data_IF_734250364421
#
_entry.id   IF_734250364421
#
_cell.length_a   1.000
_cell.length_b   1.000
_cell.length_c   1.000
_cell.angle_alpha   90.00
_cell.angle_beta   90.00
_cell.angle_gamma   90.00
#
_symmetry.space_group_name_H-M   'P 1'
#
loop_
_entity.id
_entity.type
_entity.pdbx_description
1 polymer ?
#
# COMPACT_ATOMS: atom_id res chain seq x y z
N UNK A 1 -3.11 7.61 15.67
CA UNK A 1 -3.10 7.03 14.35
C UNK A 1 -1.58 6.47 14.20
N UNK A 2 -1.92 5.46 14.14
CA UNK A 2 -0.17 4.51 13.71
C UNK A 2 0.19 4.44 12.53
N UNK A 3 1.49 4.85 12.17
CA UNK A 3 2.33 4.93 10.70
C UNK A 3 2.94 3.66 10.76
N UNK A 4 2.60 3.22 9.13
CA UNK A 4 2.92 1.93 8.58
C UNK A 4 3.81 2.01 7.41
N UNK A 5 5.09 0.76 7.46
CA UNK A 5 5.53 0.76 6.19
C UNK A 5 5.27 -0.52 5.64
N UNK A 6 4.79 -1.13 4.11
CA UNK A 6 4.22 -2.16 4.08
C UNK A 6 5.69 -2.70 2.61
N UNK A 7 6.36 -3.70 2.99
CA UNK A 7 7.19 -3.84 2.03
C UNK A 7 6.29 -5.14 0.98
N UNK A 8 6.05 -4.79 -0.42
CA UNK A 8 5.75 -5.57 -1.00
C UNK A 8 4.07 -6.00 -1.48
N UNK A 9 4.04 -4.20 -1.29
CA UNK A 9 2.55 -3.67 -1.43
C UNK A 9 2.20 -3.94 -3.12
N UNK A 10 2.92 -4.19 -3.81
CA UNK A 10 2.44 -4.77 -5.20
C UNK A 10 2.20 -5.80 -5.62
N UNK A 11 1.91 -6.96 -4.99
CA UNK A 11 1.56 -8.33 -4.43
C UNK A 11 0.06 -8.16 -4.49
N UNK A 12 -0.81 -9.57 -4.57
CA UNK A 12 -2.12 -9.28 -4.34
C UNK A 12 -2.73 -8.84 -2.53
N UNK A 13 -1.55 -9.77 -1.81
CA UNK A 13 -2.16 -9.65 -0.51
C UNK A 13 -1.43 -7.94 0.21
N UNK A 14 -0.61 -7.70 -0.84
CA UNK A 14 -0.09 -5.94 -0.41
C UNK A 14 -1.02 -5.05 -1.08
N UNK A 15 -1.44 -5.61 -2.16
CA UNK A 15 -2.90 -4.38 -2.65
C UNK A 15 -4.10 -4.63 -1.68
N UNK A 16 -4.57 -5.52 -0.75
CA UNK A 16 -5.75 -5.87 -0.21
C UNK A 16 -5.14 -4.79 1.38
N UNK A 17 -3.97 -5.38 1.51
CA UNK A 17 -3.41 -4.13 3.10
C UNK A 17 -3.75 -2.91 2.62
N UNK A 18 -3.04 -2.92 1.26
CA UNK A 18 -3.13 -1.33 1.18
C UNK A 18 -4.78 -0.27 0.81
N UNK A 19 -5.67 -1.46 0.49
CA UNK A 19 -6.97 -1.05 0.23
C UNK A 19 -8.08 -0.96 2.22
N UNK A 20 -7.47 -2.05 2.75
CA UNK A 20 -8.33 -1.98 4.22
C UNK A 20 -7.27 -0.75 4.67
N UNK A 21 -6.33 -0.73 4.69
CA UNK A 21 -5.29 0.79 5.33
C UNK A 21 -6.20 2.25 5.16
N UNK A 22 -6.58 2.02 3.84
CA UNK A 22 -7.06 3.31 2.82
C UNK A 22 -8.13 3.41 3.81
N UNK A 23 -9.22 2.60 4.12
CA UNK A 23 -10.37 2.74 5.03
C UNK A 23 -10.49 3.09 6.47
N UNK A 24 -8.97 3.05 7.06
CA UNK A 24 -8.57 2.66 8.58
C UNK A 24 -8.95 3.70 9.16
N UNK A 25 -9.40 3.92 9.90
CA UNK A 25 -9.50 5.63 10.54
C UNK A 25 -8.31 5.71 11.24
N UNK A 26 -7.20 5.09 11.84
CA UNK A 26 -6.25 4.87 12.67
C UNK A 26 -4.64 4.61 12.49
N UNK A 27 -5.10 4.33 10.88
CA UNK A 27 -3.74 3.82 10.13
C UNK A 27 -3.29 4.76 8.95
N UNK A 28 -2.23 5.21 9.10
CA UNK A 28 -1.05 6.01 8.11
C UNK A 28 -0.10 5.00 7.20
N UNK A 29 -0.14 5.09 6.14
CA UNK A 29 0.32 4.20 5.35
C UNK A 29 1.56 5.39 4.60
N UNK A 30 2.64 5.66 5.00
CA UNK A 30 3.65 6.18 5.20
C UNK A 30 4.83 5.97 4.32
N UNK A 31 4.79 4.35 3.99
CA UNK A 31 5.59 3.60 2.68
C UNK A 31 4.51 2.35 2.36
N UNK A 32 5.22 2.33 1.19
CA UNK A 32 4.98 1.35 0.19
C UNK A 32 5.94 0.68 -0.73
N UNK A 33 6.28 -0.42 -0.38
CA UNK A 33 7.70 -0.89 -1.44
C UNK A 33 7.01 -2.39 -2.57
N UNK A 34 7.35 -2.01 -3.42
CA UNK A 34 7.33 -2.69 -4.74
C UNK A 34 8.60 -3.34 -5.64
N UNK A 35 8.99 -4.34 -6.50
CA UNK A 35 9.85 -4.78 -6.91
C UNK A 35 9.61 -3.63 -8.23
N UNK A 36 9.13 -4.77 -9.22
CA UNK A 36 9.10 -4.32 -10.71
C UNK A 36 8.00 -3.53 -10.57
N UNK A 37 7.25 -3.27 -10.02
CA UNK A 37 6.67 -1.83 -9.64
C UNK A 37 6.92 -0.44 -9.19
N UNK A 38 8.44 -0.86 -8.21
CA UNK A 38 9.08 0.93 -7.91
C UNK A 38 8.50 2.25 -8.66
N UNK A 39 8.39 2.83 -7.74
CA UNK A 39 7.78 4.54 -8.86
C UNK A 39 6.87 4.32 -9.50
N UNK A 40 5.61 3.37 -9.32
CA UNK A 40 4.22 3.59 -9.95
C UNK A 40 3.39 3.50 -8.86
N UNK A 41 2.43 4.50 -9.05
CA UNK A 41 1.15 4.60 -8.01
C UNK A 41 0.20 3.57 -7.83
N UNK A 42 0.14 3.25 -6.38
CA UNK A 42 -0.79 2.24 -6.58
C UNK A 42 -2.05 1.98 -6.80
N UNK A 43 -2.65 3.59 -7.24
CA UNK A 43 -3.95 3.68 -7.65
C UNK A 43 -3.51 3.57 -9.62
N UNK A 44 -2.39 3.07 -9.86
CA UNK A 44 -2.74 3.08 -11.66
C UNK A 44 -2.62 1.80 -11.71
N UNK A 45 -1.95 0.73 -10.54
CA UNK A 45 -1.84 -0.68 -11.17
C UNK A 45 -3.10 -1.25 -10.29
N UNK A 46 -3.77 -0.69 -9.34
CA UNK A 46 -5.49 -1.34 -8.97
C UNK A 46 -6.60 0.04 -9.01
N UNK A 47 -6.99 0.63 -9.97
CA UNK A 47 -8.00 1.99 -9.72
C UNK A 47 -9.43 1.61 -8.79
#
# INVERSE_FOLDING_TARGET
MVRVGIIGASGYTGAELLRLCAQHPEIEVVCATGDSQAGTLASMLYP
#
